data_IF_713311213162
#
_entry.id   IF_713311213162
#
_cell.length_a   1.000
_cell.length_b   1.000
_cell.length_c   1.000
_cell.angle_alpha   90.00
_cell.angle_beta   90.00
_cell.angle_gamma   90.00
#
_symmetry.space_group_name_H-M   'P 1'
#
loop_
_entity.id
_entity.type
_entity.pdbx_description
1 polymer ?
#
# COMPACT_ATOMS: atom_id res chain seq x y z
N UNK A 1 45.97 6.86 21.52
CA UNK A 1 45.40 6.97 20.12
C UNK A 1 45.56 6.01 18.90
N UNK A 2 44.58 5.01 18.58
CA UNK A 2 44.90 4.11 17.31
C UNK A 2 44.84 5.05 15.83
N UNK A 3 46.22 4.61 15.18
CA UNK A 3 46.70 5.70 14.07
C UNK A 3 45.49 5.30 13.07
N UNK A 4 44.62 6.27 12.46
CA UNK A 4 43.96 6.72 11.65
C UNK A 4 44.74 5.98 10.30
N UNK A 5 44.61 4.86 9.45
CA UNK A 5 44.97 4.39 8.36
C UNK A 5 44.96 5.66 7.21
N UNK A 6 45.85 6.23 6.77
CA UNK A 6 46.16 7.06 5.57
C UNK A 6 45.26 6.50 4.19
N UNK A 7 44.73 7.18 3.47
CA UNK A 7 43.49 6.95 2.48
C UNK A 7 44.16 5.86 1.69
N UNK A 8 45.63 5.91 0.96
CA UNK A 8 46.07 5.03 0.25
C UNK A 8 45.91 3.48 1.01
N UNK A 9 46.29 3.44 2.14
CA UNK A 9 46.15 2.13 2.94
C UNK A 9 44.62 1.63 2.45
N UNK A 10 44.01 2.31 3.05
CA UNK A 10 42.51 1.46 2.69
C UNK A 10 42.38 1.25 1.35
N UNK A 11 42.76 2.03 0.51
CA UNK A 11 42.57 1.65 -0.98
C UNK A 11 43.28 -0.25 -1.15
N UNK A 12 44.36 0.05 -0.74
CA UNK A 12 45.20 -1.31 -0.74
C UNK A 12 44.86 -2.18 -0.12
N UNK A 13 43.70 -2.36 1.28
CA UNK A 13 43.16 -3.00 1.89
C UNK A 13 41.66 -3.45 1.33
N UNK A 14 40.99 -2.67 0.88
CA UNK A 14 39.89 -2.94 -0.28
C UNK A 14 40.41 -3.66 -1.66
N UNK A 15 41.59 -3.44 -2.63
CA UNK A 15 41.84 -3.94 -3.42
C UNK A 15 42.22 -5.46 -2.71
N UNK A 16 43.36 -5.94 -1.94
CA UNK A 16 43.76 -7.14 -1.20
C UNK A 16 42.10 -7.60 -0.86
N UNK A 17 41.30 -7.23 -0.47
CA UNK A 17 39.78 -8.04 -0.19
C UNK A 17 39.14 -8.60 -1.26
N UNK A 18 39.38 -7.32 -2.43
CA UNK A 18 38.78 -7.62 -3.10
C UNK A 18 39.29 -9.02 -4.37
N UNK A 19 40.56 -8.44 -3.90
CA UNK A 19 41.63 -9.64 -4.76
C UNK A 19 41.58 -11.06 -4.28
N UNK A 20 41.66 -11.19 -3.09
CA UNK A 20 41.64 -12.26 -1.89
C UNK A 20 40.02 -12.86 -2.52
N UNK A 21 38.89 -12.00 -2.56
CA UNK A 21 37.41 -12.82 -2.31
C UNK A 21 37.24 -12.99 -3.91
N UNK A 22 38.52 -12.55 -5.26
CA UNK A 22 38.15 -13.26 -6.42
C UNK A 22 38.62 -14.43 -6.44
N UNK A 23 39.97 -14.85 -5.46
CA UNK A 23 40.63 -16.04 -5.43
C UNK A 23 39.94 -17.04 -4.66
N UNK A 24 39.12 -16.65 -3.92
CA UNK A 24 37.88 -17.66 -2.88
C UNK A 24 37.02 -18.08 -3.22
N UNK A 25 36.67 -16.72 -4.61
CA UNK A 25 35.18 -17.32 -5.49
C UNK A 25 35.82 -18.50 -6.59
N UNK A 26 36.87 -18.73 -7.05
CA UNK A 26 37.62 -19.44 -7.91
C UNK A 26 38.13 -20.73 -6.78
N UNK A 27 38.81 -20.74 -6.31
CA UNK A 27 39.04 -22.41 -5.28
C UNK A 27 38.27 -22.64 -4.13
N UNK A 28 37.34 -22.17 -4.04
CA UNK A 28 36.05 -22.58 -2.90
C UNK A 28 34.67 -21.80 -3.68
N UNK A 29 34.13 -22.45 -4.52
CA UNK A 29 32.94 -21.56 -5.10
C UNK A 29 31.86 -21.81 -3.90
N UNK A 30 31.83 -23.10 -3.74
CA UNK A 30 30.80 -22.95 -1.98
C UNK A 30 30.72 -22.12 -0.93
N UNK A 31 31.98 -21.83 -0.61
CA UNK A 31 32.19 -20.96 1.09
C UNK A 31 31.79 -19.87 0.52
N UNK A 32 32.10 -19.32 -0.69
CA UNK A 32 32.20 -17.88 -1.34
C UNK A 32 30.34 -17.82 -1.55
N UNK A 33 29.80 -18.37 -2.15
CA UNK A 33 28.39 -18.22 -2.34
C UNK A 33 27.64 -18.15 -0.77
N UNK A 34 27.81 -18.95 0.15
CA UNK A 34 27.89 -19.36 1.88
C UNK A 34 27.91 -17.69 2.04
N UNK A 35 29.00 -17.56 2.00
CA UNK A 35 29.54 -16.07 2.75
C UNK A 35 28.64 -14.85 2.00
N UNK A 36 28.08 -14.99 0.40
CA UNK A 36 27.60 -13.92 -0.09
C UNK A 36 26.18 -13.36 0.67
N UNK A 37 25.53 -15.18 0.45
CA UNK A 37 24.48 -15.43 1.60
C UNK A 37 24.23 -14.61 2.47
N UNK A 38 25.11 -15.17 3.71
CA UNK A 38 24.86 -14.75 5.44
C UNK A 38 25.38 -12.87 5.08
N UNK A 39 25.87 -12.54 4.13
CA UNK A 39 26.12 -10.81 3.73
C UNK A 39 24.71 -10.65 3.50
N UNK A 40 24.04 -11.19 2.69
CA UNK A 40 22.61 -10.66 1.80
C UNK A 40 21.60 -10.72 2.95
N UNK A 41 21.62 -12.20 3.57
CA UNK A 41 20.47 -12.34 4.87
C UNK A 41 20.77 -11.10 6.02
N UNK A 42 21.96 -10.55 6.58
CA UNK A 42 22.73 -10.23 7.34
C UNK A 42 21.99 -8.39 7.35
N UNK A 43 22.47 -7.95 5.85
CA UNK A 43 21.97 -6.88 4.99
C UNK A 43 21.00 -6.37 5.18
N UNK A 44 19.69 -7.72 5.03
CA UNK A 44 18.28 -7.61 4.83
C UNK A 44 17.59 -7.77 6.50
N UNK A 45 18.57 -8.25 7.25
CA UNK A 45 17.81 -8.08 9.08
C UNK A 45 18.36 -6.70 9.08
N UNK A 46 19.21 -6.02 9.05
CA UNK A 46 19.77 -4.50 9.39
C UNK A 46 18.63 -3.57 8.08
N UNK A 47 18.84 -3.33 6.84
CA UNK A 47 18.42 -2.43 5.84
C UNK A 47 16.96 -2.46 5.78
N UNK A 48 16.21 -3.81 6.11
CA UNK A 48 14.84 -3.43 5.12
C UNK A 48 13.65 -3.21 6.68
N UNK A 49 14.01 -3.25 7.52
CA UNK A 49 13.17 -2.72 8.78
C UNK A 49 13.22 -1.22 8.43
N UNK A 50 13.97 -0.91 8.31
CA UNK A 50 14.50 0.79 8.10
C UNK A 50 13.59 1.35 6.50
N UNK A 51 14.00 0.59 5.77
CA UNK A 51 13.24 0.86 4.22
C UNK A 51 11.96 1.10 4.22
N UNK A 52 11.45 0.13 5.31
CA UNK A 52 10.05 -0.61 5.51
C UNK A 52 9.67 0.70 6.08
N UNK A 53 10.22 1.16 7.23
CA UNK A 53 9.16 2.20 7.95
C UNK A 53 9.64 3.84 7.13
N UNK A 54 10.18 3.85 6.25
CA UNK A 54 10.22 4.92 5.50
C UNK A 54 9.31 5.18 4.59
N UNK A 55 9.13 3.52 3.68
CA UNK A 55 8.40 3.10 2.52
C UNK A 55 6.41 3.35 3.34
N UNK A 56 6.48 2.60 4.69
CA UNK A 56 5.04 2.81 5.20
C UNK A 56 4.60 4.03 5.99
N UNK A 57 5.73 4.55 6.25
CA UNK A 57 5.64 6.57 6.24
C UNK A 57 5.04 6.97 5.05
N UNK A 58 5.59 6.87 3.96
CA UNK A 58 5.70 7.52 2.92
C UNK A 58 4.01 7.17 2.04
N UNK A 59 3.62 5.80 2.28
CA UNK A 59 2.51 5.07 2.44
C UNK A 59 1.40 5.47 3.07
N UNK A 60 1.88 5.71 4.42
CA UNK A 60 0.92 6.46 5.73
C UNK A 60 0.20 7.76 4.92
N UNK A 61 1.47 8.45 4.41
CA UNK A 61 1.37 9.86 3.65
C UNK A 61 0.27 9.23 2.39
N UNK A 62 -0.26 8.46 2.50
CA UNK A 62 -1.16 8.15 1.46
C UNK A 62 -1.86 8.95 1.24
N UNK A 63 -2.69 9.76 0.69
CA UNK A 63 -3.75 9.60 -0.30
C UNK A 63 -5.11 9.28 0.26
N UNK A 64 -5.30 9.23 1.45
CA UNK A 64 -6.97 9.27 2.34
C UNK A 64 -7.71 9.95 1.97
N UNK A 65 -8.52 9.64 1.05
CA UNK A 65 -9.50 10.33 0.36
C UNK A 65 -10.89 10.98 0.95
N UNK A 66 -10.80 11.99 1.64
CA UNK A 66 -12.05 12.87 2.14
C UNK A 66 -13.12 12.77 0.83
N UNK A 67 -14.49 12.00 0.82
CA UNK A 67 -15.45 12.13 -0.24
C UNK A 67 -16.52 12.85 0.38
N UNK A 68 -16.50 14.76 0.05
CA UNK A 68 -17.32 15.30 -0.50
C UNK A 68 -18.89 14.91 -0.29
N UNK A 69 -19.92 14.14 0.53
CA UNK A 69 -21.00 13.38 -0.70
C UNK A 69 -22.29 13.67 0.34
N UNK A 70 -22.97 14.03 -0.48
CA UNK A 70 -24.06 15.10 -0.43
C UNK A 70 -25.36 13.60 -0.44
N UNK A 71 -25.76 12.84 0.39
CA UNK A 71 -26.60 11.98 1.26
C UNK A 71 -28.13 11.92 0.33
N UNK A 72 -28.34 12.88 0.23
CA UNK A 72 -29.81 13.26 -0.47
C UNK A 72 -29.56 14.16 -1.60
N UNK A 73 -29.15 13.92 -2.96
CA UNK A 73 -28.93 15.43 -4.15
C UNK A 73 -29.84 16.85 -3.91
N UNK A 74 -29.27 17.65 -4.19
CA UNK A 74 -30.17 18.91 -3.74
C UNK A 74 -30.34 19.41 -2.17
N UNK A 75 -29.62 18.83 -1.32
CA UNK A 75 -30.21 19.18 0.17
C UNK A 75 -28.35 19.07 0.59
N UNK A 76 -28.02 20.63 1.26
CA UNK A 76 -26.71 20.78 1.19
C UNK A 76 -26.85 20.27 3.12
N UNK A 77 -27.49 20.35 3.36
CA UNK A 77 -27.68 19.91 5.31
C UNK A 77 -27.05 18.66 5.34
N UNK A 78 -27.15 18.07 4.46
CA UNK A 78 -27.07 16.11 4.20
C UNK A 78 -25.70 16.07 3.46
N UNK A 79 -24.85 16.78 3.67
CA UNK A 79 -23.54 16.86 3.17
C UNK A 79 -22.73 16.50 4.23
N UNK A 80 -22.05 14.97 4.20
CA UNK A 80 -21.12 14.58 5.20
C UNK A 80 -19.90 14.24 4.46
N UNK A 81 -18.92 14.31 4.93
CA UNK A 81 -17.41 14.28 4.25
C UNK A 81 -17.16 12.70 5.15
N UNK A 82 -16.51 11.85 4.04
CA UNK A 82 -16.42 10.38 4.65
C UNK A 82 -14.43 10.07 4.00
N UNK A 83 -13.96 9.65 5.36
CA UNK A 83 -12.68 9.11 4.89
C UNK A 83 -12.39 7.77 4.09
N UNK A 84 -11.84 7.79 3.25
CA UNK A 84 -11.94 6.40 2.22
C UNK A 84 -10.61 6.30 1.98
N UNK A 85 -10.32 5.30 1.39
CA UNK A 85 -8.90 5.12 0.85
C UNK A 85 -8.82 4.07 -0.59
N UNK A 86 -8.02 4.90 -1.26
CA UNK A 86 -8.03 4.50 -2.55
C UNK A 86 -7.48 3.02 -2.96
N UNK A 87 -7.91 2.49 -4.06
CA UNK A 87 -7.26 1.09 -4.54
C UNK A 87 -5.72 1.02 -4.54
N UNK A 88 -5.09 -0.04 -4.54
CA UNK A 88 -3.79 -0.10 -4.86
C UNK A 88 -3.72 0.29 -6.28
N UNK A 89 -4.55 -0.01 -6.89
CA UNK A 89 -4.36 0.10 -8.46
C UNK A 89 -4.89 1.84 -8.88
N UNK A 90 -5.45 2.16 -8.20
CA UNK A 90 -6.04 3.80 -8.29
C UNK A 90 -5.10 4.74 -9.01
N UNK A 91 -5.82 5.16 -10.26
CA UNK A 91 -5.05 5.58 -11.66
C UNK A 91 -4.76 7.46 -10.79
N UNK A 92 -4.69 8.03 -9.60
CA UNK A 92 -4.62 9.04 -9.15
C UNK A 92 -5.88 9.89 -9.66
N UNK A 93 -6.43 10.10 -10.60
CA UNK A 93 -7.94 11.23 -11.02
C UNK A 93 -8.65 11.14 -10.67
N UNK A 94 -8.54 12.04 -8.75
CA UNK A 94 -10.11 11.87 -8.07
C UNK A 94 -11.22 12.45 -8.77
N UNK A 95 -11.34 12.95 -9.87
CA UNK A 95 -12.49 13.74 -10.64
C UNK A 95 -13.11 11.99 -10.85
N UNK A 96 -12.59 10.79 -11.10
CA UNK A 96 -13.10 9.74 -11.28
C UNK A 96 -14.54 9.50 -9.85
N UNK A 97 -14.12 10.27 -8.65
CA UNK A 97 -15.02 9.91 -7.99
C UNK A 97 -15.63 10.70 -7.60
N UNK A 98 -16.02 11.12 -8.72
CA UNK A 98 -17.37 12.68 -8.83
C UNK A 98 -18.58 11.76 -9.37
N UNK A 99 -19.65 11.59 -8.89
CA UNK A 99 -20.60 11.07 -9.84
C UNK A 99 -21.80 10.95 -8.62
N UNK A 100 -23.10 10.72 -8.96
CA UNK A 100 -24.28 9.87 -8.41
C UNK A 100 -23.35 8.59 -7.72
N UNK A 101 -24.28 7.63 -6.96
CA UNK A 101 -23.94 6.80 -6.08
C UNK A 101 -25.20 5.52 -6.23
N UNK A 102 -25.16 4.64 -6.78
CA UNK A 102 -25.90 3.17 -6.76
C UNK A 102 -25.36 2.14 -6.06
N UNK A 103 -26.71 1.61 -5.63
CA UNK A 103 -25.84 0.14 -5.36
C UNK A 103 -25.65 -0.57 -6.09
N UNK A 104 -24.93 -2.10 -6.10
CA UNK A 104 -24.79 -2.82 -7.12
C UNK A 104 -26.19 -3.69 -7.12
N UNK A 105 -26.56 -4.17 -8.80
CA UNK A 105 -27.70 -4.89 -8.85
C UNK A 105 -27.27 -6.04 -9.63
N UNK A 106 -26.30 -6.54 -8.77
CA UNK A 106 -26.47 -8.19 -9.37
C UNK A 106 -27.07 -9.47 -8.75
N UNK A 107 -27.32 -10.55 -9.17
CA UNK A 107 -28.16 -11.08 -8.00
C UNK A 107 -27.38 -11.71 -6.67
N UNK A 108 -27.88 -10.65 -5.23
CA UNK A 108 -27.30 -10.83 -3.99
C UNK A 108 -26.87 -9.04 -3.56
N UNK A 109 -25.90 -8.40 -4.88
CA UNK A 109 -25.73 -7.18 -4.80
C UNK A 109 -24.22 -7.06 -3.81
N UNK A 110 -23.47 -8.32 -4.62
CA UNK A 110 -22.22 -7.90 -4.07
C UNK A 110 -21.25 -7.66 -5.26
N UNK A 111 -21.92 -7.13 -6.05
CA UNK A 111 -21.03 -7.83 -7.40
C UNK A 111 -20.14 -8.17 -7.92
N UNK A 112 -20.82 -10.09 -7.58
CA UNK A 112 -19.84 -11.28 -7.59
C UNK A 112 -20.38 -11.57 -8.54
N UNK A 113 -21.46 -11.02 -9.74
CA UNK A 113 -22.06 -11.85 -10.87
C UNK A 113 -22.43 -10.40 -11.38
N UNK A 114 -22.84 -10.84 -12.55
CA UNK A 114 -23.13 -9.49 -14.22
C UNK A 114 -24.43 -8.55 -12.99
N UNK A 115 -24.44 -7.52 -13.38
CA UNK A 115 -25.12 -6.55 -12.99
C UNK A 115 -26.74 -6.56 -13.68
N UNK A 116 -27.92 -6.87 -12.92
CA UNK A 116 -28.88 -7.01 -14.06
C UNK A 116 -29.45 -5.61 -14.86
N UNK A 117 -29.22 -4.60 -14.38
CA UNK A 117 -28.66 -3.52 -15.31
C UNK A 117 -28.25 -2.42 -14.97
N UNK A 118 -27.56 -1.75 -16.53
CA UNK A 118 -26.71 -0.57 -16.51
C UNK A 118 -26.85 0.19 -15.33
N UNK A 119 -25.19 0.44 -14.92
CA UNK A 119 -25.58 1.76 -13.54
C UNK A 119 -24.41 2.66 -14.62
N UNK A 120 -24.73 4.19 -13.93
CA UNK A 120 -24.03 5.06 -14.34
C UNK A 120 -23.41 5.79 -12.68
N UNK A 121 -22.06 6.36 -13.04
CA UNK A 121 -21.54 7.13 -12.35
C UNK A 121 -21.10 5.71 -10.48
N UNK A 122 -20.97 6.13 -9.82
CA UNK A 122 -20.64 5.36 -8.96
C UNK A 122 -20.91 3.94 -8.23
N UNK A 123 -20.72 3.07 -8.38
CA UNK A 123 -21.37 2.11 -7.57
C UNK A 123 -20.89 1.35 -6.18
N UNK A 124 -21.43 1.61 -5.39
CA UNK A 124 -21.69 0.95 -3.92
C UNK A 124 -21.76 -0.46 -3.60
N UNK A 125 -20.70 -1.18 -3.34
CA UNK A 125 -20.36 -2.33 -3.32
C UNK A 125 -19.85 -2.81 -1.79
N UNK A 126 -20.60 -3.75 -1.58
CA UNK A 126 -20.16 -4.86 0.07
C UNK A 126 -19.20 -5.36 -0.28
N UNK A 127 -18.10 -5.45 1.23
CA UNK A 127 -17.11 -6.52 0.38
C UNK A 127 -17.29 -7.85 1.02
N UNK A 128 -16.58 -8.63 0.25
CA UNK A 128 -16.71 -9.99 0.72
C UNK A 128 -17.27 -10.47 -0.71
N UNK A 129 -17.64 -12.39 -0.44
CA UNK A 129 -18.34 -13.08 -1.49
C UNK A 129 -17.14 -13.15 -2.79
N UNK A 130 -16.53 -12.44 -2.75
CA UNK A 130 -15.70 -12.40 -4.36
C UNK A 130 -14.08 -11.73 -4.20
N UNK A 131 -13.67 -11.30 -4.83
CA UNK A 131 -12.42 -10.63 -4.66
C UNK A 131 -12.81 -9.39 -5.62
N UNK A 132 -11.59 -7.94 -5.12
CA UNK A 132 -12.28 -6.67 -5.62
C UNK A 132 -11.95 -7.05 -6.74
N UNK A 133 -11.32 -7.67 -7.95
CA UNK A 133 -11.11 -7.22 -9.15
C UNK A 133 -12.46 -7.94 -9.82
N UNK A 134 -13.14 -8.90 -9.35
CA UNK A 134 -14.63 -9.38 -9.48
C UNK A 134 -15.59 -8.23 -9.66
N UNK A 135 -15.47 -7.92 -8.41
CA UNK A 135 -16.43 -6.53 -8.21
C UNK A 135 -16.15 -5.47 -9.27
N UNK A 136 -14.99 -5.31 -9.55
CA UNK A 136 -14.59 -3.93 -9.99
C UNK A 136 -14.82 -3.81 -12.09
N UNK A 137 -14.14 -5.43 -11.81
CA UNK A 137 -14.95 -6.02 -13.78
C UNK A 137 -16.20 -6.20 -13.93
N UNK A 138 -16.84 -6.69 -13.02
CA UNK A 138 -18.64 -6.97 -13.56
C UNK A 138 -19.47 -5.15 -13.25
N UNK A 139 -18.68 -4.48 -12.39
CA UNK A 139 -19.18 -2.83 -11.94
C UNK A 139 -19.21 -2.02 -13.48
N UNK A 140 -17.35 -2.14 -13.76
CA UNK A 140 -17.51 -1.83 -15.51
C UNK A 140 -18.28 -2.21 -16.31
N UNK A 141 -18.14 -3.71 -16.86
CA UNK A 141 -19.04 -3.95 -17.68
C UNK A 141 -20.67 -3.56 -17.64
N UNK A 142 -20.95 -2.98 -16.53
CA UNK A 142 -22.27 -2.52 -16.45
C UNK A 142 -21.83 -0.96 -16.48
N UNK A 143 -21.36 -0.47 -16.78
CA UNK A 143 -21.34 0.84 -16.95
C UNK A 143 -20.39 2.03 -16.01
N UNK A 144 -20.26 1.30 -14.85
CA UNK A 144 -19.66 2.25 -13.61
C UNK A 144 -18.41 3.23 -14.10
N UNK A 145 -18.23 4.06 -13.77
CA UNK A 145 -17.31 5.02 -13.66
C UNK A 145 -16.29 5.02 -12.42
N UNK A 146 -17.01 4.51 -11.69
CA UNK A 146 -15.90 3.95 -10.09
C UNK A 146 -17.05 3.21 -9.30
N UNK A 147 -15.94 2.60 -8.26
CA UNK A 147 -16.19 1.70 -7.58
C UNK A 147 -16.04 1.92 -5.98
N UNK A 148 -17.22 2.03 -5.46
CA UNK A 148 -17.24 2.54 -3.91
C UNK A 148 -17.23 0.71 -2.86
N UNK A 149 -16.06 0.82 -2.37
CA UNK A 149 -16.41 -0.68 -1.71
C UNK A 149 -16.29 -0.57 -0.30
N UNK A 150 -17.43 -1.05 0.52
CA UNK A 150 -17.62 -0.64 2.05
C UNK A 150 -17.14 -2.33 2.99
N UNK A 151 -16.62 -1.80 3.83
CA UNK A 151 -16.53 -3.23 4.58
C UNK A 151 -17.66 -3.46 5.41
N UNK A 152 -17.83 -4.99 5.33
CA UNK A 152 -18.64 -5.97 6.34
C UNK A 152 -18.52 -6.14 7.46
N UNK A 153 -17.03 -6.02 8.18
CA UNK A 153 -16.94 -6.20 9.57
C UNK A 153 -16.62 -5.02 10.72
N UNK A 154 -17.19 -4.40 11.34
CA UNK A 154 -16.22 -3.77 12.15
C UNK A 154 -15.46 -4.72 12.84
N UNK A 155 -14.20 -4.17 12.38
CA UNK A 155 -12.94 -4.75 13.18
C UNK A 155 -12.78 -4.85 14.53
N UNK A 156 -13.45 -5.58 15.50
CA UNK A 156 -13.25 -5.94 17.13
C UNK A 156 -11.93 -5.97 17.85
N UNK A 157 -10.46 -5.97 16.66
CA UNK A 157 -9.51 -7.22 17.26
C UNK A 157 -8.47 -5.44 17.20
N UNK A 158 -7.71 -5.34 18.45
CA UNK A 158 -6.66 -4.64 18.15
C UNK A 158 -5.55 -4.83 16.81
N UNK A 159 -4.83 -3.81 16.94
CA UNK A 159 -4.30 -3.83 15.41
C UNK A 159 -3.21 -4.48 15.31
N UNK A 160 -2.72 -5.07 16.56
CA UNK A 160 -1.36 -6.02 16.50
C UNK A 160 -1.65 -7.58 16.01
N UNK A 161 -3.14 -7.53 16.24
CA UNK A 161 -3.88 -9.14 15.75
C UNK A 161 -4.08 -9.17 14.57
N UNK A 162 -4.80 -8.46 13.74
CA UNK A 162 -5.56 -8.22 12.61
C UNK A 162 -4.68 -8.84 11.29
N UNK A 163 -3.25 -9.27 11.60
CA UNK A 163 -2.38 -9.56 10.33
C UNK A 163 -2.66 -10.49 10.34
N UNK A 164 -3.03 -11.92 10.48
CA UNK A 164 -3.58 -12.70 10.04
C UNK A 164 -4.33 -13.39 9.08
N UNK A 165 -3.74 -13.10 7.83
CA UNK A 165 -4.17 -13.98 6.86
C UNK A 165 -6.07 -13.38 6.15
N UNK A 166 -5.66 -13.35 4.50
CA UNK A 166 -6.98 -13.03 3.79
C UNK A 166 -8.35 -13.99 3.96
N UNK A 167 -8.29 -14.91 4.90
CA UNK A 167 -9.86 -15.84 5.00
C UNK A 167 -10.26 -15.70 6.68
N UNK A 168 -10.80 -14.83 6.58
CA UNK A 168 -11.58 -14.37 8.08
C UNK A 168 -12.65 -15.62 8.09
N UNK A 169 -12.27 -16.91 8.78
CA UNK A 169 -12.75 -17.45 9.51
C UNK A 169 -13.19 -17.11 11.20
N UNK A 170 -14.33 -16.74 10.47
CA UNK A 170 -15.53 -16.66 12.01
C UNK A 170 -15.24 -17.64 13.24
N UNK A 171 -14.75 -17.51 14.57
CA UNK A 171 -14.86 -17.99 15.80
C UNK A 171 -15.94 -16.85 16.40
N UNK A 172 -17.04 -17.54 16.77
CA UNK A 172 -17.58 -16.29 17.79
C UNK A 172 -17.88 -15.93 19.02
N UNK A 173 -18.68 -15.60 19.43
CA UNK A 173 -19.82 -15.19 21.04
C UNK A 173 -18.55 -15.53 22.08
N UNK A 174 -18.51 -14.38 22.88
CA UNK A 174 -18.27 -14.00 24.07
C UNK A 174 -17.73 -12.47 24.27
N UNK A 175 -18.33 -11.16 24.65
CA UNK A 175 -18.65 -10.89 25.74
C UNK A 175 -19.37 -9.55 25.30
N UNK A 176 -21.13 -9.52 25.16
CA UNK A 176 -21.34 -8.23 25.09
C UNK A 176 -22.13 -8.05 26.92
N UNK A 177 -21.55 -8.12 28.03
CA UNK A 177 -21.75 -7.97 28.95
C UNK A 177 -21.10 -7.78 30.59
N UNK A 178 -20.14 -7.13 29.86
CA UNK A 178 -19.38 -6.63 31.24
C UNK A 178 -18.42 -5.22 31.01
N UNK A 179 -18.95 -4.35 30.07
CA UNK A 179 -18.32 -3.03 29.43
C UNK A 179 -19.06 -1.71 29.83
N UNK A 180 -20.60 -1.95 29.81
CA UNK A 180 -21.50 -1.24 29.50
C UNK A 180 -22.20 -0.50 31.14
N UNK A 181 -21.37 -0.88 31.94
CA UNK A 181 -21.82 -0.29 33.36
C UNK A 181 -20.29 0.27 34.31
N UNK A 182 -19.02 1.01 33.93
CA UNK A 182 -18.26 1.06 34.64
C UNK A 182 -17.52 2.25 34.38
N UNK A 183 -17.74 3.05 32.98
CA UNK A 183 -16.40 4.42 33.18
C UNK A 183 -17.58 5.17 32.28
N UNK A 184 -18.49 6.17 33.02
CA UNK A 184 -18.71 7.30 33.15
C UNK A 184 -17.78 8.70 32.56
N UNK A 185 -17.10 8.05 31.80
CA UNK A 185 -15.45 9.33 31.21
C UNK A 185 -15.61 9.52 29.63
N UNK A 186 -15.99 10.88 29.27
CA UNK A 186 -16.08 11.16 27.72
C UNK A 186 -15.57 10.45 26.53
N UNK A 187 -16.53 10.33 26.05
CA UNK A 187 -16.44 9.26 24.56
C UNK A 187 -15.36 9.44 23.85
N UNK A 188 -14.23 8.70 24.06
CA UNK A 188 -13.65 8.30 23.22
C UNK A 188 -14.10 7.80 22.16
N UNK A 189 -14.67 8.58 21.49
CA UNK A 189 -15.06 8.25 19.99
C UNK A 189 -14.23 7.11 19.33
N UNK A 190 -14.62 5.76 19.03
CA UNK A 190 -13.15 4.90 18.17
C UNK A 190 -12.66 5.79 16.64
N UNK A 191 -11.23 6.47 17.13
CA UNK A 191 -10.64 6.85 15.91
C UNK A 191 -9.67 5.84 15.45
N UNK A 192 -11.01 6.06 13.77
CA UNK A 192 -10.89 4.66 13.31
C UNK A 192 -9.35 4.63 12.70
N UNK A 193 -8.68 3.60 13.43
CA UNK A 193 -7.39 3.01 12.51
C UNK A 193 -7.00 1.68 11.70
N UNK A 194 -6.51 1.90 10.60
CA UNK A 194 -6.77 0.25 10.10
C UNK A 194 -7.99 0.40 9.13
N UNK A 195 -7.97 0.91 7.95
CA UNK A 195 -8.70 0.70 7.26
C UNK A 195 -7.90 -0.26 5.72
N UNK A 196 -8.62 -1.48 5.25
CA UNK A 196 -8.46 -2.19 4.40
C UNK A 196 -8.43 -1.13 2.93
N UNK A 197 -7.42 -1.92 2.53
CA UNK A 197 -6.83 -1.58 0.76
C UNK A 197 -7.45 -2.60 -0.21
N UNK A 198 -7.63 -1.70 -0.74
CA UNK A 198 -8.09 -2.57 -2.04
C UNK A 198 -7.24 -2.93 -2.77
N UNK A 199 -6.68 -4.23 -2.91
CA UNK A 199 -5.21 -5.07 -3.03
C UNK A 199 -6.40 -5.80 -4.33
N UNK A 200 -5.13 -5.80 -5.55
CA UNK A 200 -5.14 -6.90 -6.57
C UNK A 200 -4.66 -8.08 -6.14
N UNK A 201 -5.17 -9.18 -6.50
CA UNK A 201 -4.79 -10.60 -6.65
C UNK A 201 -3.74 -10.83 -7.35
N UNK A 202 -2.50 -11.03 -6.94
CA UNK A 202 -1.38 -11.25 -7.94
C UNK A 202 -1.42 -12.86 -8.57
N UNK A 203 -2.12 -13.84 -7.83
CA UNK A 203 -2.13 -15.20 -7.82
C UNK A 203 -2.45 -15.85 -9.01
N UNK A 204 -3.62 -15.40 -9.32
CA UNK A 204 -4.26 -16.23 -10.35
C UNK A 204 -3.39 -15.57 -11.77
N UNK A 205 -3.03 -16.32 -12.50
CA UNK A 205 -2.41 -16.36 -14.03
C UNK A 205 -3.51 -15.86 -14.91
N UNK A 206 -3.28 -14.67 -15.06
CA UNK A 206 -3.62 -13.48 -16.36
C UNK A 206 -4.87 -12.80 -15.90
N UNK A 207 -4.93 -12.78 -14.25
CA UNK A 207 -5.89 -11.17 -14.51
C UNK A 207 -5.24 -10.05 -14.34
N UNK A 208 -5.40 -9.22 -15.49
CA UNK A 208 -4.99 -8.11 -15.76
C UNK A 208 -5.42 -7.23 -14.60
N UNK A 209 -4.51 -6.27 -14.01
CA UNK A 209 -4.52 -4.85 -13.14
C UNK A 209 -6.28 -4.53 -13.85
N UNK A 210 -7.04 -4.10 -12.51
CA UNK A 210 -8.15 -3.71 -13.30
C UNK A 210 -8.31 -1.94 -13.29
N UNK A 211 -8.90 -1.70 -14.49
CA UNK A 211 -8.68 -0.80 -15.70
C UNK A 211 -10.04 0.50 -15.01
N UNK A 212 -10.18 0.07 -13.88
CA UNK A 212 -11.44 0.95 -13.04
C UNK A 212 -10.83 1.12 -11.62
N UNK A 213 -11.18 2.91 -11.33
CA UNK A 213 -10.84 3.28 -10.40
C UNK A 213 -12.06 2.34 -9.47
N UNK A 214 -11.73 3.15 -7.93
CA UNK A 214 -12.21 2.77 -6.67
C UNK A 214 -11.58 3.05 -5.42
N UNK A 215 -12.34 3.08 -4.34
CA UNK A 215 -11.87 3.82 -3.27
C UNK A 215 -12.90 2.98 -2.07
N UNK A 216 -12.44 2.74 -0.76
CA UNK A 216 -13.02 1.92 0.26
C UNK A 216 -13.19 2.60 1.39
N UNK A 217 -14.74 2.58 1.92
CA UNK A 217 -14.71 3.65 2.80
C UNK A 217 -15.68 2.67 4.16
N UNK A 218 -15.51 3.13 5.27
CA UNK A 218 -16.05 2.44 6.40
C UNK A 218 -17.24 1.59 6.26
N UNK A 219 -17.60 0.63 7.22
CA UNK A 219 -18.76 -0.02 7.13
C UNK A 219 -19.64 0.81 7.38
N UNK A 220 -19.29 1.76 8.48
CA UNK A 220 -20.71 2.64 9.01
C UNK A 220 -21.29 3.15 7.51
N UNK A 221 -20.13 3.79 7.46
CA UNK A 221 -20.11 5.13 6.01
C UNK A 221 -21.19 4.79 4.82
N UNK A 222 -20.51 3.70 4.68
CA UNK A 222 -21.32 2.67 3.32
C UNK A 222 -22.93 2.23 3.49
N UNK A 223 -22.88 1.65 5.00
CA UNK A 223 -24.39 1.46 6.02
C UNK A 223 -25.41 2.86 5.26
N UNK A 224 -24.70 4.13 5.53
CA UNK A 224 -25.82 5.12 5.61
C UNK A 224 -25.72 5.38 4.24
N UNK A 225 -24.94 5.45 3.58
CA UNK A 225 -25.39 5.52 1.84
C UNK A 225 -25.91 4.29 1.41
N UNK A 226 -26.38 3.63 1.89
CA UNK A 226 -26.98 2.03 1.34
C UNK A 226 -28.12 2.00 1.60
N UNK A 227 -28.60 2.93 3.28
CA UNK A 227 -30.25 2.61 3.78
C UNK A 227 -30.29 3.73 2.80
N UNK A 228 -29.54 4.76 2.94
CA UNK A 228 -30.19 6.19 2.36
C UNK A 228 -30.88 5.85 0.55
N UNK A 229 -29.63 4.91 0.34
CA UNK A 229 -30.70 4.60 -1.31
C UNK A 229 -31.64 3.58 -1.31
N UNK A 230 -31.94 2.89 -0.17
CA UNK A 230 -33.52 1.83 -0.12
C UNK A 230 -34.19 2.80 0.20
N UNK A 231 -34.41 3.66 0.90
CA UNK A 231 -35.17 5.35 1.34
C UNK A 231 -35.69 5.83 0.19
N UNK A 232 -34.63 5.52 -1.12
CA UNK A 232 -35.15 6.22 -2.28
C UNK A 232 -34.29 7.82 -2.49
N UNK A 233 -33.28 7.90 -1.52
CA UNK A 233 -32.46 8.78 -1.91
C UNK A 233 -31.22 8.43 -3.17
N UNK A 234 -30.96 9.97 -3.61
CA UNK A 234 -30.29 9.55 -4.30
C UNK A 234 -28.47 9.92 -3.97
N UNK A 235 -27.85 9.79 -2.91
CA UNK A 235 -26.43 10.24 -2.39
C UNK A 235 -25.38 10.11 -3.89
N UNK A 236 -24.59 11.54 -3.91
CA UNK A 236 -23.99 11.92 -4.47
C UNK A 236 -22.25 12.77 -3.88
N UNK A 237 -21.70 11.69 -4.56
CA UNK A 237 -19.91 12.76 -4.39
C UNK A 237 -20.20 13.47 -5.30
N UNK A 238 -19.78 14.83 -4.63
CA UNK A 238 -19.42 15.92 -4.64
C UNK A 238 -18.06 16.65 -4.77
N UNK A 239 -17.49 15.97 -4.08
CA UNK A 239 -15.65 16.75 -4.19
C UNK A 239 -14.68 15.65 -3.69
N UNK A 240 -13.29 15.14 -3.69
CA UNK A 240 -12.15 14.25 -3.27
C UNK A 240 -11.69 15.33 -3.03
N UNK A 241 -11.09 15.23 -1.69
CA UNK A 241 -10.50 15.79 -0.98
C UNK A 241 -9.05 15.01 -0.60
N UNK A 242 -7.76 15.75 -0.56
CA UNK A 242 -6.56 14.57 0.09
C UNK A 242 -6.29 15.21 1.30
N UNK A 243 -5.91 14.07 2.13
CA UNK A 243 -5.73 14.38 3.77
C UNK A 243 -4.84 15.21 3.73
N UNK A 244 -4.81 16.32 4.03
CA UNK A 244 -3.88 16.92 4.56
C UNK A 244 -2.89 16.99 5.75
N UNK A 245 -1.82 16.22 5.88
CA UNK A 245 -0.93 16.19 6.98
C UNK A 245 -0.52 17.37 7.48
N UNK A 246 -1.09 17.48 8.66
CA UNK A 246 -1.05 18.61 9.62
C UNK A 246 0.98 18.60 9.77
N UNK A 247 1.59 17.61 9.90
CA UNK A 247 3.55 17.59 9.95
C UNK A 247 3.67 18.22 8.30
N UNK A 248 3.75 18.92 7.72
CA UNK A 248 3.69 19.00 5.84
C UNK A 248 3.59 17.96 5.02
N UNK A 249 3.27 16.66 5.25
CA UNK A 249 2.93 15.62 4.54
C UNK A 249 4.64 15.29 3.91
N UNK A 250 3.70 14.79 2.38
CA UNK A 250 4.82 14.66 1.35
C UNK A 250 5.97 15.54 1.34
N UNK A 251 5.74 16.83 1.76
CA UNK A 251 6.88 17.83 1.61
C UNK A 251 7.72 17.99 2.86
N UNK A 252 7.70 17.22 4.06
CA UNK A 252 7.87 17.44 5.11
C UNK A 252 9.20 15.67 4.26
N UNK A 253 8.46 15.00 4.24
CA UNK A 253 9.02 13.68 3.87
C UNK A 253 9.98 13.94 2.92
N UNK A 254 9.81 14.23 1.98
CA UNK A 254 10.46 14.93 0.83
C UNK A 254 12.08 15.69 1.57
N UNK A 255 11.92 16.46 2.43
CA UNK A 255 13.01 17.27 2.75
C UNK A 255 13.36 16.60 3.74
N UNK A 256 13.11 15.79 4.89
CA UNK A 256 13.68 15.57 6.13
C UNK A 256 13.66 13.42 5.62
N UNK A 257 13.43 12.94 5.26
CA UNK A 257 13.12 11.28 5.33
C UNK A 257 13.84 11.17 3.74
N UNK A 258 13.20 11.31 2.70
CA UNK A 258 13.38 10.93 1.64
C UNK A 258 15.46 10.64 1.25
N UNK A 259 15.97 11.20 1.54
CA UNK A 259 17.01 11.51 1.53
C UNK A 259 18.06 10.05 2.27
N UNK A 260 17.53 9.91 3.09
CA UNK A 260 17.93 8.85 4.69
C UNK A 260 17.35 7.54 4.09
N UNK A 261 16.10 7.49 3.41
CA UNK A 261 15.43 6.10 2.54
C UNK A 261 16.19 5.94 1.40
N UNK A 262 16.75 6.66 0.52
CA UNK A 262 17.42 6.37 -0.92
C UNK A 262 19.09 6.37 -0.65
N UNK A 263 19.35 6.68 1.25
CA UNK A 263 20.68 6.11 1.22
C UNK A 263 20.66 4.22 1.60
N UNK A 264 19.55 4.41 2.47
CA UNK A 264 19.26 2.76 2.89
C UNK A 264 19.21 2.02 1.83
N UNK A 265 17.94 2.21 0.55
CA UNK A 265 18.37 1.63 -0.71
C UNK A 265 19.38 1.57 -0.99
N UNK A 266 20.41 2.55 -1.36
CA UNK A 266 21.84 1.96 -2.07
C UNK A 266 22.20 1.25 -1.48
N UNK A 267 23.10 1.42 0.05
CA UNK A 267 23.45 0.50 0.23
C UNK A 267 23.38 -0.65 0.84
N UNK A 268 21.82 -0.85 0.71
CA UNK A 268 21.09 -2.38 0.83
C UNK A 268 21.47 -2.52 -0.81
N UNK A 269 21.19 -2.50 -1.96
CA UNK A 269 21.14 -2.50 -3.17
C UNK A 269 22.98 -2.89 -3.24
N UNK A 270 23.72 -2.13 -2.97
CA UNK A 270 25.29 -2.71 -3.30
C UNK A 270 25.61 -3.45 -2.33
N UNK A 271 25.33 -4.22 -1.36
CA UNK A 271 25.38 -5.35 -0.43
C UNK A 271 25.68 -6.47 -0.94
N UNK A 272 24.09 -6.35 -2.27
CA UNK A 272 23.79 -7.93 -2.42
C UNK A 272 24.68 -7.92 -3.85
N UNK A 273 25.85 -7.30 -4.12
CA UNK A 273 26.63 -7.12 -5.60
C UNK A 273 28.04 -7.70 -4.90
N UNK A 274 28.69 -8.06 -5.81
CA UNK A 274 30.30 -9.31 -5.28
C UNK A 274 31.64 -7.92 -5.08
N UNK A 275 31.14 -7.06 -6.28
CA UNK A 275 31.60 -5.53 -6.17
C UNK A 275 30.90 -4.31 -6.51
N UNK A 276 31.09 -3.41 -5.33
CA UNK A 276 29.87 -2.26 -5.15
C UNK A 276 30.13 -1.17 -6.00
N UNK A 277 31.21 -1.39 -6.94
CA UNK A 277 31.87 -0.16 -7.63
C UNK A 277 31.90 -0.67 -9.88
N UNK A 278 31.28 -1.60 -9.54
CA UNK A 278 31.30 -2.42 -10.88
C UNK A 278 30.16 -1.58 -11.88
N UNK A 279 30.61 -0.89 -12.08
CA UNK A 279 29.76 0.12 -12.64
C UNK A 279 29.43 -0.51 -14.46
N UNK A 280 30.00 -1.78 -14.60
CA UNK A 280 29.71 -2.73 -15.76
C UNK A 280 28.70 -3.83 -15.08
N UNK A 281 28.19 -3.76 -13.68
CA UNK A 281 27.06 -4.79 -13.66
C UNK A 281 25.83 -4.07 -14.01
N UNK A 282 24.70 -4.14 -14.87
CA UNK A 282 23.64 -4.24 -15.39
C UNK A 282 22.07 -3.72 -14.80
N UNK A 283 23.04 -4.79 -13.12
CA UNK A 283 21.28 -4.54 -12.29
C UNK A 283 21.76 -3.67 -11.44
N UNK A 284 23.37 -3.54 -10.92
CA UNK A 284 23.91 -2.11 -10.41
C UNK A 284 22.84 -1.00 -11.19
N UNK A 285 23.32 -0.78 -11.96
CA UNK A 285 22.69 0.45 -12.71
C UNK A 285 20.96 0.24 -12.82
N UNK A 286 20.68 -0.74 -12.97
CA UNK A 286 19.32 -1.00 -12.67
C UNK A 286 18.48 -0.61 -11.39
N UNK A 287 19.33 -0.96 -10.30
CA UNK A 287 19.23 -0.16 -9.07
C UNK A 287 18.62 1.08 -8.70
N UNK A 288 20.12 1.38 -9.62
CA UNK A 288 20.44 2.95 -9.38
C UNK A 288 19.05 3.80 -9.99
N UNK A 289 19.16 3.29 -11.55
CA UNK A 289 17.93 4.36 -12.04
C UNK A 289 16.71 3.86 -11.59
N UNK A 290 16.03 2.81 -10.66
CA UNK A 290 14.83 2.77 -9.84
C UNK A 290 14.80 3.31 -8.90
N UNK A 291 15.78 3.57 -8.23
CA UNK A 291 16.21 4.10 -6.55
C UNK A 291 16.35 5.88 -7.51
N UNK A 292 16.74 6.75 -8.68
CA UNK A 292 16.31 7.55 -9.06
C UNK A 292 15.09 7.85 -9.82
N UNK A 293 14.16 6.75 -10.26
CA UNK A 293 12.91 6.85 -10.50
C UNK A 293 12.21 7.14 -9.54
N UNK A 294 12.37 6.33 -8.28
CA UNK A 294 11.97 6.41 -6.94
C UNK A 294 12.10 8.16 -6.71
N UNK A 295 13.14 8.54 -6.54
CA UNK A 295 13.50 9.95 -5.77
C UNK A 295 12.65 10.87 -6.55
N UNK A 296 12.65 10.64 -8.12
CA UNK A 296 11.89 11.84 -9.09
C UNK A 296 10.37 11.58 -8.65
N UNK A 297 9.76 10.33 -8.69
CA UNK A 297 8.22 10.23 -8.06
C UNK A 297 7.86 10.78 -7.12
N UNK A 298 8.72 10.25 -5.58
CA UNK A 298 8.31 10.77 -4.66
C UNK A 298 8.45 12.57 -4.20
N UNK A 299 9.56 12.59 -5.17
CA UNK A 299 9.90 14.56 -5.28
C UNK A 299 8.07 15.19 -6.18
N UNK A 300 7.72 14.35 -7.44
CA UNK A 300 6.91 14.62 -7.65
C UNK A 300 5.42 14.54 -7.60
N UNK A 301 5.46 13.84 -6.36
CA UNK A 301 4.46 13.55 -5.40
C UNK A 301 3.49 12.57 -6.26
N UNK A 302 4.29 11.97 -7.36
CA UNK A 302 3.26 10.85 -8.17
C UNK A 302 3.53 9.50 -7.27
N UNK A 303 2.55 9.07 -6.72
CA UNK A 303 2.16 7.93 -5.55
C UNK A 303 2.32 6.52 -6.34
N UNK A 304 1.70 6.52 -8.01
CA UNK A 304 1.95 5.65 -8.56
C UNK A 304 3.32 5.39 -9.23
N UNK A 305 4.19 6.11 -9.29
CA UNK A 305 5.31 6.82 -10.25
C UNK A 305 6.24 5.77 -8.91
N UNK A 306 6.24 6.18 -7.29
CA UNK A 306 7.41 5.54 -7.04
C UNK A 306 6.79 4.35 -6.08
N UNK A 307 5.85 3.85 -6.37
CA UNK A 307 5.34 2.61 -6.38
C UNK A 307 6.09 1.21 -6.89
N UNK A 308 5.77 2.02 -8.44
CA UNK A 308 6.17 1.22 -9.41
C UNK A 308 7.70 1.18 -9.78
N UNK A 309 8.41 2.30 -9.70
CA UNK A 309 9.93 2.48 -9.03
C UNK A 309 10.08 1.38 -7.69
N UNK A 310 9.59 1.68 -6.87
CA UNK A 310 9.74 1.03 -5.71
C UNK A 310 10.13 -0.93 -5.67
N UNK A 311 8.59 -1.12 -6.57
CA UNK A 311 8.68 -2.75 -6.95
C UNK A 311 9.54 -2.92 -7.94
N UNK A 312 10.11 -2.29 -9.04
CA UNK A 312 10.97 -2.54 -9.70
C UNK A 312 12.76 -2.65 -9.31
N UNK A 313 12.79 -1.78 -7.90
CA UNK A 313 13.79 -1.92 -7.33
C UNK A 313 13.80 -3.06 -6.29
N UNK A 314 12.81 -3.50 -5.92
CA UNK A 314 12.59 -4.48 -5.19
C UNK A 314 13.02 -5.65 -5.74
N UNK A 315 12.25 -6.18 -6.86
CA UNK A 315 12.28 -6.93 -7.80
C UNK A 315 13.71 -7.55 -8.38
N UNK A 316 14.44 -6.09 -8.79
CA UNK A 316 16.05 -6.47 -9.26
C UNK A 316 16.90 -7.08 -7.63
N UNK A 317 16.79 -6.87 -6.87
CA UNK A 317 17.89 -7.47 -5.82
C UNK A 317 17.54 -9.42 -6.02
N UNK A 318 18.66 -9.94 -5.14
CA UNK A 318 18.79 -11.05 -5.23
C UNK A 318 17.48 -11.62 -4.64
N UNK A 319 16.88 -12.89 -4.53
CA UNK A 319 16.04 -13.49 -4.03
C UNK A 319 15.95 -13.83 -2.55
N UNK A 320 17.25 -13.67 -1.88
CA UNK A 320 17.51 -13.68 -0.86
C UNK A 320 17.07 -12.70 0.47
N UNK A 321 17.37 -11.46 -0.62
CA UNK A 321 16.99 -10.12 -0.17
C UNK A 321 15.59 -9.76 -0.88
N UNK A 322 14.91 -10.48 -1.46
CA UNK A 322 13.47 -9.00 -1.73
C UNK A 322 12.52 -10.17 -0.56
N UNK A 323 11.57 -9.11 -0.43
CA UNK A 323 10.64 -9.49 0.80
C UNK A 323 8.82 -8.35 0.28
N UNK A 324 8.37 -9.27 0.43
CA UNK A 324 6.84 -8.35 0.36
C UNK A 324 7.15 -7.77 1.83
N UNK A 325 6.67 -6.43 1.37
CA UNK A 325 5.95 -5.52 2.41
C UNK A 325 5.23 -5.91 3.35
N UNK A 326 3.91 -7.16 3.12
CA UNK A 326 3.56 -7.85 3.96
C UNK A 326 3.69 -9.08 4.34
N UNK A 327 4.71 -9.27 4.28
CA UNK A 327 5.83 -11.14 4.90
C UNK A 327 5.88 -11.05 6.40
N UNK A 328 5.62 -10.29 7.31
CA UNK A 328 6.32 -9.92 8.58
C UNK A 328 4.57 -10.28 9.51
N UNK A 329 3.90 -11.01 9.14
CA UNK A 329 2.77 -11.13 10.07
C UNK A 329 2.40 -12.41 9.78
#
# INVERSE_FOLDING_TARGET
APATAGPGRRQLWQQSAAAAAAGLWVAHPEDAQAFRNDRILNAKKSYVPTIRAYYQKLEGLRDDLYLDVEVETGNADTRVRYAARPADWFSGSDSILDGPISLANDEGGYGCKEFTAKVSGIVLIPRGRCTFTDKVRNAKAAGAKAVLVYDQKMSKQPLEEQQRSGAVRSKGVATRQAGDALYGGVAILPVERGKTVMGYDKGEKGDAKPDLDGAMISLTNGTTLADAIKEGKSPRVLDVKRFDFNDGGIDEFIKRDLKKMLNEMEIFGLTQRVSKDDMGDPVIRTLKQAKKDFESSVRGKNYAGFRTAFAKWNSCLDKLAQWDLYELY
#
